data_IF_311217337447
#
_entry.id   IF_311217337447
#
_cell.length_a   1.000
_cell.length_b   1.000
_cell.length_c   1.000
_cell.angle_alpha   90.00
_cell.angle_beta   90.00
_cell.angle_gamma   90.00
#
_symmetry.space_group_name_H-M   'P 1'
#
loop_
_entity.id
_entity.type
_entity.pdbx_description
1 polymer ?
#
# COMPACT_ATOMS: atom_id res chain seq x y z
N UNK A 1 -51.72 3.92 -53.08
CA UNK A 1 -51.27 2.93 -51.70
C UNK A 1 -49.53 3.23 -50.58
N UNK A 2 -49.87 3.67 -49.92
CA UNK A 2 -48.44 4.10 -49.60
C UNK A 2 -48.37 3.19 -48.28
N UNK A 3 -47.28 2.11 -48.12
CA UNK A 3 -46.45 1.56 -47.35
C UNK A 3 -46.20 2.26 -46.13
N UNK A 4 -46.88 1.28 -45.02
CA UNK A 4 -46.27 1.64 -43.48
C UNK A 4 -45.46 1.05 -42.97
N UNK A 5 -44.39 1.49 -43.12
CA UNK A 5 -43.27 0.47 -42.28
C UNK A 5 -42.93 0.64 -40.94
N UNK A 6 -43.23 -0.40 -40.54
CA UNK A 6 -43.54 -0.49 -38.84
C UNK A 6 -41.78 -0.84 -38.40
N UNK A 7 -40.81 0.14 -37.60
CA UNK A 7 -39.39 0.11 -36.92
C UNK A 7 -39.93 -0.46 -35.94
N UNK A 8 -39.76 -1.88 -35.86
CA UNK A 8 -39.21 -2.46 -34.34
C UNK A 8 -38.15 -1.65 -33.87
N UNK A 9 -38.39 -1.02 -32.33
CA UNK A 9 -37.21 -0.74 -31.94
C UNK A 9 -36.58 -1.84 -30.84
N UNK A 10 -35.87 -2.69 -31.11
CA UNK A 10 -35.15 -3.55 -30.23
C UNK A 10 -34.57 -2.99 -29.07
N UNK A 11 -35.07 -3.26 -28.00
CA UNK A 11 -34.79 -2.29 -26.63
C UNK A 11 -33.76 -3.61 -26.10
N UNK A 12 -32.35 -3.37 -26.46
CA UNK A 12 -32.16 -4.22 -25.79
C UNK A 12 -31.18 -4.17 -24.49
N UNK A 13 -32.11 -4.67 -23.40
CA UNK A 13 -31.59 -4.61 -22.44
C UNK A 13 -30.49 -5.30 -21.70
N UNK A 14 -29.43 -4.75 -21.50
CA UNK A 14 -28.11 -5.52 -21.34
C UNK A 14 -28.50 -5.72 -19.80
N UNK A 15 -28.44 -7.30 -19.74
CA UNK A 15 -28.69 -7.88 -18.61
C UNK A 15 -26.86 -7.20 -17.64
N UNK A 16 -26.96 -6.16 -16.56
CA UNK A 16 -25.98 -6.41 -15.50
C UNK A 16 -25.50 -7.39 -15.22
N UNK A 17 -24.65 -8.44 -15.52
CA UNK A 17 -24.44 -9.33 -14.73
C UNK A 17 -23.71 -9.08 -13.42
N UNK A 18 -24.63 -8.89 -12.30
CA UNK A 18 -24.18 -8.56 -10.85
C UNK A 18 -23.07 -8.99 -10.53
N UNK A 19 -22.14 -8.35 -10.72
CA UNK A 19 -20.65 -9.14 -9.58
C UNK A 19 -20.88 -9.27 -8.44
N UNK A 20 -20.19 -10.28 -8.21
CA UNK A 20 -20.29 -11.16 -6.72
C UNK A 20 -19.26 -10.29 -6.27
N UNK A 21 -19.38 -9.42 -5.21
CA UNK A 21 -18.54 -8.64 -4.04
C UNK A 21 -17.58 -9.99 -3.14
N UNK A 22 -16.14 -9.96 -3.81
CA UNK A 22 -14.90 -10.62 -2.92
C UNK A 22 -15.37 -10.82 -1.84
N UNK A 23 -15.64 -10.25 -0.81
CA UNK A 23 -16.32 -10.54 0.53
C UNK A 23 -17.22 -11.55 0.83
N UNK A 24 -18.20 -11.40 0.21
CA UNK A 24 -19.35 -12.48 0.41
C UNK A 24 -19.60 -13.69 -0.77
N UNK A 25 -18.28 -13.52 -1.99
CA UNK A 25 -18.21 -14.51 -2.45
C UNK A 25 -17.41 -15.57 -1.14
N UNK A 26 -15.95 -14.95 -0.79
CA UNK A 26 -15.71 -16.42 0.23
C UNK A 26 -16.40 -16.16 1.61
N UNK A 27 -17.08 -15.77 1.90
CA UNK A 27 -17.93 -15.94 2.90
C UNK A 27 -19.36 -17.09 2.81
N UNK A 28 -19.60 -17.40 1.49
CA UNK A 28 -19.92 -18.33 1.06
C UNK A 28 -19.56 -19.51 0.31
N UNK A 29 -18.36 -19.24 0.20
CA UNK A 29 -17.63 -20.36 0.05
C UNK A 29 -17.18 -20.53 -1.85
N UNK A 30 -17.92 -19.25 -2.30
CA UNK A 30 -18.02 -19.55 -4.01
C UNK A 30 -16.51 -19.72 -4.29
N UNK A 31 -15.74 -18.92 -3.92
CA UNK A 31 -14.79 -18.92 -3.99
C UNK A 31 -13.74 -19.21 -2.81
N UNK A 32 -12.02 -19.60 -2.90
CA UNK A 32 -10.97 -19.55 -2.07
C UNK A 32 -10.38 -18.62 -2.33
N UNK A 33 -9.33 -17.66 -1.27
CA UNK A 33 -8.85 -16.55 -1.16
C UNK A 33 -7.20 -16.56 -0.58
N UNK A 34 -6.02 -16.95 -0.94
CA UNK A 34 -5.37 -17.05 -0.05
C UNK A 34 -4.57 -15.16 -0.74
N UNK A 35 -4.42 -14.21 0.58
CA UNK A 35 -3.50 -13.05 0.46
C UNK A 35 -2.05 -12.86 1.50
N UNK A 36 -1.70 -12.60 0.72
CA UNK A 36 -0.14 -12.41 1.38
C UNK A 36 0.73 -10.87 0.37
N UNK A 37 1.65 -10.48 1.17
CA UNK A 37 2.51 -9.40 0.94
C UNK A 37 3.41 -9.82 -0.46
N UNK A 38 3.19 -8.59 -1.63
CA UNK A 38 3.36 -8.84 -2.69
C UNK A 38 4.71 -9.43 -2.69
N UNK A 39 5.20 -10.18 -3.88
CA UNK A 39 7.14 -10.60 -4.36
C UNK A 39 6.73 -9.45 -5.20
N UNK A 40 7.88 -8.68 -4.95
CA UNK A 40 8.34 -7.46 -6.09
C UNK A 40 8.55 -7.71 -7.39
N UNK A 41 9.31 -9.80 -7.09
CA UNK A 41 9.89 -9.98 -8.54
C UNK A 41 8.55 -10.68 -9.29
N UNK A 42 7.56 -10.66 -8.69
CA UNK A 42 6.73 -11.41 -9.64
C UNK A 42 5.77 -10.44 -10.20
N UNK A 43 6.11 -9.28 -9.93
CA UNK A 43 4.88 -7.76 -10.37
C UNK A 43 5.20 -7.27 -11.62
N UNK A 44 4.23 -7.88 -12.57
CA UNK A 44 4.60 -7.66 -14.00
C UNK A 44 4.62 -6.21 -14.15
N UNK A 45 5.26 -5.13 -15.08
CA UNK A 45 5.77 -4.13 -15.43
C UNK A 45 5.18 -3.26 -15.67
N UNK A 46 3.79 -3.57 -15.70
CA UNK A 46 2.21 -2.89 -16.44
C UNK A 46 1.37 -2.42 -14.73
N UNK A 47 1.90 -2.89 -13.82
CA UNK A 47 1.58 -2.82 -12.44
C UNK A 47 2.67 -1.57 -11.74
N UNK A 48 3.34 -0.97 -12.40
CA UNK A 48 4.24 -0.09 -12.31
C UNK A 48 3.37 1.39 -12.23
N UNK A 49 2.56 1.68 -11.70
CA UNK A 49 2.04 3.21 -11.48
C UNK A 49 3.02 4.31 -10.77
N UNK A 50 3.10 5.61 -11.40
CA UNK A 50 3.20 6.31 -10.91
C UNK A 50 4.74 6.07 -9.68
N UNK A 51 5.86 4.94 -10.10
CA UNK A 51 6.50 4.77 -9.28
C UNK A 51 6.29 3.76 -7.90
N UNK A 52 5.06 3.61 -7.87
CA UNK A 52 4.43 2.71 -6.62
C UNK A 52 4.03 1.33 -7.28
N UNK A 53 4.21 0.37 -6.34
CA UNK A 53 4.17 -1.06 -6.90
C UNK A 53 2.69 -1.43 -5.78
N UNK A 54 2.50 -2.53 -6.55
CA UNK A 54 1.09 -3.14 -5.47
C UNK A 54 1.84 -3.67 -4.15
N UNK A 55 0.95 -4.01 -3.27
CA UNK A 55 1.90 -4.25 -1.70
C UNK A 55 1.20 -5.75 -1.54
N UNK A 56 0.10 -6.02 -1.55
CA UNK A 56 -0.28 -7.08 -2.03
C UNK A 56 -0.49 -7.99 -2.91
N UNK A 57 -0.37 -9.38 -3.08
CA UNK A 57 -1.20 -10.11 -3.75
C UNK A 57 -2.02 -11.06 -3.31
N UNK A 58 -3.07 -11.75 -4.08
CA UNK A 58 -4.04 -12.24 -3.77
C UNK A 58 -4.52 -13.42 -5.09
N UNK A 59 -4.01 -14.79 -4.20
CA UNK A 59 -4.16 -16.02 -5.50
C UNK A 59 -6.03 -16.38 -4.81
N UNK A 60 -6.97 -16.45 -6.37
CA UNK A 60 -8.37 -16.59 -6.54
C UNK A 60 -8.60 -18.28 -6.76
N UNK A 61 -9.21 -19.02 -6.08
CA UNK A 61 -9.91 -20.23 -7.00
C UNK A 61 -11.28 -20.10 -7.21
N UNK A 62 -11.91 -19.83 -7.98
CA UNK A 62 -13.58 -20.65 -8.55
C UNK A 62 -13.61 -21.70 -8.10
N UNK A 63 -14.22 -22.20 -7.01
CA UNK A 63 -15.07 -23.49 -6.21
C UNK A 63 -15.86 -23.95 -7.07
N UNK A 64 -16.47 -22.68 -7.66
CA UNK A 64 -17.79 -23.44 -8.62
C UNK A 64 -17.81 -24.05 -10.18
N UNK A 65 -18.93 -24.60 -10.64
CA UNK A 65 -18.75 -24.39 -11.92
C UNK A 65 -19.66 -23.74 -13.28
N UNK A 66 -19.47 -22.58 -12.69
CA UNK A 66 -19.61 -21.45 -13.04
C UNK A 66 -18.90 -20.18 -13.45
N UNK A 67 -18.63 -19.24 -14.47
CA UNK A 67 -18.06 -18.34 -14.37
C UNK A 67 -18.43 -17.19 -12.74
N UNK A 68 -17.32 -16.34 -12.92
CA UNK A 68 -17.66 -16.04 -12.11
C UNK A 68 -17.25 -14.45 -12.22
N UNK A 69 -17.87 -13.08 -12.39
CA UNK A 69 -17.10 -11.97 -11.90
C UNK A 69 -17.52 -11.22 -10.83
N UNK A 70 -15.97 -10.99 -10.24
CA UNK A 70 -16.14 -10.34 -9.06
C UNK A 70 -15.25 -8.96 -8.85
N UNK A 71 -15.88 -8.11 -7.80
CA UNK A 71 -15.06 -7.07 -7.34
C UNK A 71 -15.42 -6.54 -6.04
N UNK A 72 -14.52 -5.88 -5.64
CA UNK A 72 -14.18 -5.35 -4.27
C UNK A 72 -13.32 -3.69 -4.36
N UNK A 73 -14.59 -3.04 -4.04
CA UNK A 73 -14.34 -1.47 -3.96
C UNK A 73 -13.29 -1.29 -3.34
N UNK A 74 -12.34 -0.01 -3.64
CA UNK A 74 -11.65 1.04 -2.69
C UNK A 74 -12.08 0.59 -1.23
N UNK A 75 -11.00 0.74 -0.43
CA UNK A 75 -11.52 1.67 1.00
C UNK A 75 -11.21 0.23 2.49
N UNK A 76 -11.27 -0.99 2.05
CA UNK A 76 -11.35 -2.17 2.79
C UNK A 76 -9.57 -1.95 3.33
N UNK A 77 -9.18 -2.48 4.81
CA UNK A 77 -8.67 -2.61 5.44
C UNK A 77 -7.70 -4.04 5.49
N UNK A 78 -6.70 -4.18 5.04
CA UNK A 78 -5.96 -5.98 4.54
C UNK A 78 -5.55 -5.89 6.17
N UNK A 79 -5.86 -6.66 7.14
CA UNK A 79 -4.98 -7.04 8.26
C UNK A 79 -3.83 -7.93 8.41
N UNK A 80 -3.15 -7.76 8.60
CA UNK A 80 -1.84 -9.11 8.56
C UNK A 80 -2.10 -9.71 9.84
N UNK A 81 -2.03 -11.36 9.50
CA UNK A 81 -2.27 -12.04 10.60
C UNK A 81 -1.05 -12.01 11.56
N UNK A 82 0.63 -11.52 11.66
CA UNK A 82 1.24 -11.40 12.24
C UNK A 82 1.40 -10.05 12.89
N UNK A 83 1.82 -10.07 14.16
CA UNK A 83 1.93 -8.68 14.60
C UNK A 83 3.06 -8.26 14.51
N UNK A 84 3.38 -6.83 14.14
CA UNK A 84 4.68 -5.84 13.53
C UNK A 84 4.46 -5.41 11.98
N UNK A 85 3.62 -5.92 11.43
CA UNK A 85 3.46 -5.64 10.05
C UNK A 85 2.23 -4.65 10.07
N UNK A 86 2.17 -3.86 9.18
CA UNK A 86 1.29 -2.55 8.89
C UNK A 86 -0.25 -3.57 8.15
N UNK A 87 -1.38 -2.70 9.27
CA UNK A 87 -2.47 -2.86 8.36
C UNK A 87 -2.23 -1.85 7.19
N UNK A 88 -2.95 -2.23 6.03
CA UNK A 88 -2.92 -1.95 4.42
C UNK A 88 -3.65 -1.37 3.90
N UNK A 89 -4.48 -0.50 3.71
CA UNK A 89 -5.86 0.20 3.00
C UNK A 89 -5.26 0.11 1.44
N UNK A 90 -6.83 -0.92 1.36
CA UNK A 90 -6.33 -0.82 -0.58
C UNK A 90 -7.21 0.22 -0.82
N UNK A 91 -6.22 0.48 -2.09
CA UNK A 91 -6.76 2.26 -2.68
C UNK A 91 -6.85 2.29 -4.06
N UNK A 92 -7.00 0.93 -4.77
CA UNK A 92 -7.47 0.53 -5.88
C UNK A 92 -8.45 -0.57 -5.69
N UNK A 93 -9.83 -0.27 -6.77
CA UNK A 93 -10.97 -1.07 -6.70
C UNK A 93 -10.07 -2.41 -7.23
N UNK A 94 -10.81 -3.88 -7.22
CA UNK A 94 -10.25 -5.21 -7.70
C UNK A 94 -11.53 -5.32 -8.50
N UNK A 95 -11.69 -6.16 -10.09
CA UNK A 95 -12.29 -6.42 -10.65
C UNK A 95 -12.00 -7.72 -11.48
N UNK A 96 -11.87 -9.00 -11.50
CA UNK A 96 -11.70 -9.84 -11.63
C UNK A 96 -12.74 -10.91 -12.65
N UNK A 97 -12.90 -11.69 -13.45
CA UNK A 97 -13.17 -12.58 -13.97
C UNK A 97 -12.92 -13.88 -14.04
N UNK A 98 -13.17 -14.87 -13.30
CA UNK A 98 -12.79 -16.27 -12.55
C UNK A 98 -13.40 -16.86 -13.64
N UNK A 99 -12.80 -17.91 -14.36
CA UNK A 99 -13.77 -19.10 -15.05
C UNK A 99 -14.03 -20.59 -14.06
N UNK A 100 -14.70 -21.32 -14.81
CA UNK A 100 -15.25 -22.64 -13.88
C UNK A 100 -13.53 -23.07 -13.39
N UNK A 101 -13.59 -23.65 -12.09
CA UNK A 101 -12.79 -24.47 -11.55
C UNK A 101 -11.24 -23.92 -11.86
N UNK A 102 -11.02 -22.31 -12.09
CA UNK A 102 -9.60 -21.98 -12.57
C UNK A 102 -9.18 -21.04 -11.12
N UNK A 103 -8.15 -21.00 -11.44
CA UNK A 103 -7.20 -20.28 -9.94
C UNK A 103 -6.53 -19.19 -11.02
N UNK A 104 -6.44 -17.97 -9.98
CA UNK A 104 -5.99 -16.21 -10.80
C UNK A 104 -5.16 -16.05 -9.85
N UNK A 105 -4.27 -15.02 -10.20
CA UNK A 105 -3.21 -14.19 -9.58
C UNK A 105 -3.52 -12.41 -9.69
N UNK A 106 -4.05 -12.50 -8.28
CA UNK A 106 -3.96 -10.66 -8.76
C UNK A 106 -2.91 -10.01 -8.10
N UNK A 107 -2.94 -8.63 -8.10
CA UNK A 107 -1.88 -7.72 -7.20
C UNK A 107 -2.60 -6.62 -6.94
N UNK A 108 -3.27 -6.44 -5.75
CA UNK A 108 -3.39 -5.09 -5.35
C UNK A 108 -2.40 -4.57 -4.72
N UNK A 109 -3.10 -2.97 -5.07
CA UNK A 109 -2.47 -1.53 -5.15
C UNK A 109 -3.56 -1.44 -3.25
N UNK A 110 -2.06 -1.30 -2.20
CA UNK A 110 -2.21 -1.06 -1.04
C UNK A 110 -1.49 0.13 -0.70
N UNK A 111 -1.93 0.62 0.68
CA UNK A 111 -1.15 1.52 0.96
C UNK A 111 -0.88 1.58 2.78
N UNK A 112 0.34 1.60 3.42
CA UNK A 112 0.43 1.39 4.54
C UNK A 112 0.06 2.13 5.72
N UNK A 113 -0.69 2.00 6.20
CA UNK A 113 -1.38 2.34 7.38
C UNK A 113 -0.92 2.93 8.91
N UNK A 114 0.70 2.62 9.16
CA UNK A 114 0.69 2.82 10.47
C UNK A 114 2.43 3.04 10.00
N UNK A 115 2.66 4.09 9.62
CA UNK A 115 4.43 4.74 9.84
C UNK A 115 5.51 3.34 10.72
N UNK A 116 5.37 3.33 11.36
CA UNK A 116 5.93 3.04 12.66
C UNK A 116 5.99 1.17 12.52
N UNK A 117 5.20 0.62 11.51
CA UNK A 117 5.19 -0.80 11.52
C UNK A 117 5.87 -1.31 9.96
N UNK A 118 6.03 -2.83 10.36
CA UNK A 118 6.78 -3.39 8.91
C UNK A 118 5.86 -3.26 7.96
N UNK A 119 6.19 -2.85 6.57
CA UNK A 119 5.35 -3.00 5.61
C UNK A 119 5.32 -4.79 5.10
N UNK A 120 4.53 -4.97 4.52
CA UNK A 120 4.00 -6.32 3.76
C UNK A 120 5.16 -7.49 3.60
N UNK A 121 5.80 -8.46 3.93
CA UNK A 121 6.55 -9.29 3.22
C UNK A 121 6.00 -10.25 2.07
N UNK A 122 6.88 -11.32 1.31
CA UNK A 122 5.81 -11.98 0.84
C UNK A 122 5.59 -13.58 1.84
N UNK A 123 5.87 -13.16 2.39
CA UNK A 123 5.69 -14.72 4.19
C UNK A 123 4.88 -13.92 4.47
N UNK A 124 4.42 -12.86 4.76
CA UNK A 124 3.09 -12.29 6.04
C UNK A 124 2.00 -12.74 5.06
N UNK A 125 1.20 -13.21 5.49
CA UNK A 125 -0.52 -13.39 5.20
C UNK A 125 -1.52 -12.31 5.59
N UNK A 126 -2.51 -12.21 4.77
CA UNK A 126 -3.41 -10.99 5.52
C UNK A 126 -4.48 -11.48 4.90
N UNK A 127 -5.62 -11.01 5.75
CA UNK A 127 -7.50 -11.04 5.15
C UNK A 127 -7.72 -9.92 5.16
N UNK A 128 -8.78 -10.01 4.44
CA UNK A 128 -9.98 -8.87 4.11
C UNK A 128 -10.20 -8.28 5.54
N UNK A 129 -9.91 -6.86 6.42
CA UNK A 129 -10.75 -6.56 7.42
C UNK A 129 -11.92 -5.78 6.90
N UNK A 130 -11.99 -4.81 8.07
CA UNK A 130 -13.29 -3.82 7.56
C UNK A 130 -13.10 -2.93 6.80
N UNK A 131 -13.61 -2.41 5.77
CA UNK A 131 -14.22 -0.99 5.36
C UNK A 131 -13.87 -0.19 6.01
N UNK A 132 -12.94 0.83 6.06
CA UNK A 132 -12.64 2.02 6.32
C UNK A 132 -14.00 3.07 6.02
N UNK A 133 -14.11 4.20 6.84
CA UNK A 133 -15.51 5.08 6.96
C UNK A 133 -14.62 6.50 6.77
N UNK A 134 -15.05 7.83 6.58
CA UNK A 134 -15.30 8.88 6.61
C UNK A 134 -13.67 9.15 5.98
N UNK A 135 -13.07 10.44 6.14
CA UNK A 135 -11.96 10.93 5.97
C UNK A 135 -10.86 9.71 4.87
N UNK A 136 -10.30 8.45 5.76
CA UNK A 136 -9.83 7.53 5.18
C UNK A 136 -10.39 6.95 3.91
N UNK A 137 -11.76 6.49 3.62
CA UNK A 137 -12.42 5.68 2.68
C UNK A 137 -11.91 7.11 1.41
N UNK A 138 -12.80 8.04 2.22
CA UNK A 138 -12.79 9.41 1.39
C UNK A 138 -11.43 9.57 0.67
N UNK A 139 -10.43 9.47 1.01
CA UNK A 139 -8.81 9.28 0.67
C UNK A 139 -8.48 8.08 -0.63
N UNK A 140 -9.36 7.02 -0.02
CA UNK A 140 -8.59 5.73 -0.77
C UNK A 140 -9.79 5.91 -2.39
N UNK A 141 -10.95 6.64 -1.98
CA UNK A 141 -11.71 6.81 -3.83
C UNK A 141 -10.84 8.00 -3.94
N UNK A 142 -10.57 8.82 -3.77
CA UNK A 142 -9.60 9.81 -4.36
C UNK A 142 -8.37 9.46 -4.79
N UNK A 143 -7.67 8.63 -4.34
CA UNK A 143 -6.54 7.75 -4.97
C UNK A 143 -6.65 7.14 -6.24
N UNK A 144 -8.07 6.30 -6.16
CA UNK A 144 -8.55 5.33 -6.87
C UNK A 144 -8.58 6.31 -8.22
N UNK A 145 -10.10 7.09 -8.24
CA UNK A 145 -10.31 8.52 -9.34
C UNK A 145 -9.55 8.79 -10.11
N UNK A 146 -8.66 9.88 -9.10
CA UNK A 146 -7.51 10.24 -9.93
C UNK A 146 -6.09 9.41 -10.52
N UNK A 147 -6.22 8.31 -10.29
CA UNK A 147 -4.81 7.42 -10.57
C UNK A 147 -3.61 7.83 -9.90
N UNK A 148 -3.54 7.81 -8.88
CA UNK A 148 -2.43 8.79 -8.38
C UNK A 148 -1.55 7.71 -7.00
N UNK A 149 -1.83 6.48 -7.83
CA UNK A 149 -0.83 5.31 -7.23
C UNK A 149 0.34 6.03 -6.77
N UNK A 150 0.74 6.18 -5.44
CA UNK A 150 2.37 7.37 -5.56
C UNK A 150 2.76 6.92 -4.00
N UNK A 151 3.83 7.46 -4.15
CA UNK A 151 4.45 7.42 -2.53
C UNK A 151 3.66 9.02 -1.65
N UNK A 152 3.58 9.77 -2.67
CA UNK A 152 2.77 11.22 -2.17
C UNK A 152 1.50 10.65 -1.64
N UNK A 153 0.69 9.30 -2.39
CA UNK A 153 -0.74 9.00 -1.65
C UNK A 153 -0.75 8.00 -0.93
N UNK A 154 0.93 7.77 -0.20
CA UNK A 154 0.99 7.14 0.83
C UNK A 154 1.26 7.81 2.14
N UNK A 155 2.02 9.11 1.91
CA UNK A 155 2.22 9.69 2.64
C UNK A 155 0.78 10.52 3.10
N UNK A 156 -0.15 10.79 1.82
CA UNK A 156 -1.49 11.18 2.48
C UNK A 156 -1.94 10.31 3.02
N UNK A 157 -2.11 8.96 3.06
CA UNK A 157 -2.70 7.82 4.21
C UNK A 157 -1.81 8.33 5.60
N UNK A 158 -0.72 8.55 5.61
CA UNK A 158 -0.06 8.68 6.74
C UNK A 158 -0.57 9.70 7.58
N UNK A 159 -0.48 11.08 6.81
CA UNK A 159 -1.12 12.18 7.29
C UNK A 159 -2.50 12.13 8.03
N UNK A 160 -3.37 10.88 7.63
CA UNK A 160 -4.64 10.70 8.04
C UNK A 160 -4.76 9.61 9.58
N UNK A 161 -3.36 8.73 9.28
CA UNK A 161 -3.35 7.58 10.36
C UNK A 161 -2.66 7.88 11.17
N UNK A 162 -1.31 8.38 11.17
CA UNK A 162 0.15 9.06 12.04
C UNK A 162 0.32 10.77 12.53
N UNK A 163 -0.67 10.71 11.67
CA UNK A 163 -0.82 12.67 11.53
C UNK A 163 1.07 13.00 10.70
N UNK A 164 1.25 12.77 10.01
CA UNK A 164 2.30 12.81 9.12
C UNK A 164 1.74 14.44 8.68
N UNK A 165 2.69 15.62 8.70
CA UNK A 165 2.39 16.76 7.92
C UNK A 165 1.61 17.24 6.53
N UNK A 166 0.67 17.80 6.22
CA UNK A 166 0.23 18.14 5.11
C UNK A 166 0.95 18.17 4.38
N UNK A 167 2.21 19.44 4.35
CA UNK A 167 3.27 19.43 3.59
C UNK A 167 4.14 19.02 3.50
N UNK A 168 4.49 17.24 4.16
CA UNK A 168 4.89 16.18 3.71
C UNK A 168 4.70 15.30 2.51
N UNK A 169 3.81 15.63 2.37
CA UNK A 169 2.90 15.05 1.16
C UNK A 169 4.14 15.66 -0.45
N UNK A 170 4.97 14.82 -0.83
CA UNK A 170 5.90 15.41 -1.70
C UNK A 170 5.47 14.61 -3.07
N UNK A 171 5.42 14.78 -3.85
CA UNK A 171 6.05 14.41 -5.55
C UNK A 171 6.63 15.36 -6.44
N UNK A 172 7.80 14.66 -7.31
CA UNK A 172 8.18 15.30 -8.60
C UNK A 172 6.82 15.61 -9.28
N UNK A 173 5.86 14.91 -9.28
CA UNK A 173 4.40 15.69 -10.53
C UNK A 173 3.81 16.71 -8.92
N UNK A 174 3.91 17.64 -9.35
CA UNK A 174 2.72 18.92 -8.60
C UNK A 174 1.78 18.81 -8.42
N UNK A 175 1.29 18.46 -9.85
CA UNK A 175 -0.34 18.05 -9.62
C UNK A 175 -1.08 17.18 -8.63
N UNK A 176 -0.11 15.50 -8.49
CA UNK A 176 -0.13 14.59 -7.67
C UNK A 176 0.01 15.33 -5.92
N UNK A 177 0.96 16.42 -6.24
CA UNK A 177 1.33 16.93 -4.92
C UNK A 177 0.23 17.62 -4.21
N UNK A 178 -0.05 18.81 -5.03
CA UNK A 178 -0.95 19.89 -4.43
C UNK A 178 -1.91 19.55 -4.61
N UNK A 179 -2.93 18.21 -5.21
CA UNK A 179 -3.85 17.73 -5.09
C UNK A 179 -4.60 17.03 -4.28
N UNK A 180 -2.90 16.16 -3.83
CA UNK A 180 -3.17 15.60 -2.35
C UNK A 180 -3.15 15.68 -1.10
N UNK A 181 -2.48 17.43 -0.98
CA UNK A 181 -2.33 18.39 -0.09
C UNK A 181 -3.23 19.21 0.21
N UNK A 182 -4.40 19.56 -0.92
CA UNK A 182 -5.29 20.37 -0.86
C UNK A 182 -6.44 19.33 -0.40
N UNK A 183 -6.55 18.20 -0.69
CA UNK A 183 -7.52 16.95 -0.17
C UNK A 183 -7.46 16.76 1.01
N UNK A 184 -6.23 16.23 1.06
CA UNK A 184 -5.87 16.13 3.36
C UNK A 184 -6.40 17.01 4.10
N UNK A 185 -6.09 18.04 3.49
CA UNK A 185 -6.10 19.71 4.32
C UNK A 185 -7.33 20.05 4.36
N UNK A 186 -8.31 19.50 3.27
CA UNK A 186 -10.10 19.72 2.98
C UNK A 186 -10.62 18.70 4.41
N UNK A 187 -9.82 17.43 4.31
CA UNK A 187 -10.30 16.27 5.00
C UNK A 187 -10.06 16.70 6.54
N UNK A 188 -8.94 17.49 7.36
CA UNK A 188 -8.31 17.69 8.41
C UNK A 188 -9.06 19.15 8.76
N UNK A 189 -9.88 19.71 7.82
CA UNK A 189 -10.14 20.99 8.42
C UNK A 189 -9.43 21.68 8.04
N UNK A 190 -8.29 22.46 7.48
CA UNK A 190 -7.14 22.66 8.03
C UNK A 190 -6.76 23.71 6.67
N UNK A 191 -6.84 25.58 6.73
CA UNK A 191 -6.42 26.30 5.67
C UNK A 191 -4.58 25.44 5.41
N UNK A 192 -5.06 25.35 3.54
CA UNK A 192 -3.82 24.60 3.04
C UNK A 192 -2.88 26.09 3.17
N UNK A 193 -3.50 27.30 2.46
CA UNK A 193 -2.67 28.44 2.30
C UNK A 193 -2.17 29.09 3.19
N UNK A 194 -2.71 28.99 4.31
CA UNK A 194 -2.30 29.35 6.09
C UNK A 194 -0.83 28.69 6.27
N UNK A 195 -1.27 27.62 6.37
CA UNK A 195 -0.10 26.46 6.73
C UNK A 195 1.27 26.65 6.01
N UNK A 196 1.02 26.71 4.22
CA UNK A 196 1.86 27.18 3.61
C UNK A 196 2.50 28.58 3.53
N UNK A 197 1.85 29.66 4.02
CA UNK A 197 2.79 30.81 4.48
C UNK A 197 3.37 30.62 5.56
N UNK A 198 3.02 30.24 6.93
CA UNK A 198 3.48 29.57 7.99
C UNK A 198 4.94 29.02 7.89
N UNK A 199 4.66 28.50 7.15
CA UNK A 199 6.26 27.27 6.84
C UNK A 199 6.90 27.94 5.19
N UNK A 200 6.51 29.15 5.28
CA UNK A 200 7.12 29.17 3.56
C UNK A 200 8.78 29.64 3.46
N UNK A 201 9.85 29.23 4.70
CA UNK A 201 11.16 29.66 5.02
C UNK A 201 11.31 27.69 5.41
N UNK A 202 10.43 26.93 5.12
CA UNK A 202 10.66 25.32 6.08
C UNK A 202 11.35 25.05 4.59
N UNK A 203 12.18 23.98 4.61
CA UNK A 203 11.90 22.82 3.66
C UNK A 203 11.52 21.63 4.43
N UNK A 204 11.43 20.79 3.26
CA UNK A 204 11.23 19.44 3.58
C UNK A 204 11.57 18.90 4.94
N UNK A 205 12.97 18.74 5.15
CA UNK A 205 13.39 18.10 6.44
C UNK A 205 13.21 18.87 7.99
N UNK A 206 13.06 20.34 7.60
CA UNK A 206 12.67 20.83 8.81
C UNK A 206 11.62 20.59 9.49
N UNK A 207 10.75 20.66 8.42
CA UNK A 207 8.89 20.10 8.44
C UNK A 207 9.11 18.50 9.35
N UNK A 208 9.58 18.00 8.58
CA UNK A 208 9.90 15.99 8.91
C UNK A 208 10.74 15.94 10.46
N UNK A 209 11.53 16.81 10.30
CA UNK A 209 12.60 16.98 12.13
C UNK A 209 11.36 17.07 12.83
N UNK A 210 10.40 18.14 12.72
CA UNK A 210 9.39 18.91 13.55
C UNK A 210 8.69 17.30 13.90
N UNK A 211 8.11 16.72 13.12
CA UNK A 211 6.93 15.36 13.32
C UNK A 211 7.70 14.43 13.73
N UNK A 212 9.28 13.73 13.23
CA UNK A 212 10.20 12.96 13.72
C UNK A 212 10.52 12.95 15.55
N UNK A 213 10.98 14.20 15.90
CA UNK A 213 10.83 14.36 16.69
C UNK A 213 12.05 14.08 16.98
N UNK A 214 12.54 13.85 18.75
CA UNK A 214 13.68 13.40 18.89
C UNK A 214 14.33 11.79 19.15
N UNK A 215 13.78 11.21 18.22
CA UNK A 215 13.84 9.44 18.37
C UNK A 215 15.38 9.02 17.95
N UNK A 216 16.14 9.14 18.56
CA UNK A 216 17.10 8.05 18.53
C UNK A 216 17.16 7.12 18.28
N UNK A 217 17.67 5.93 17.39
CA UNK A 217 17.48 4.72 17.15
C UNK A 217 16.54 3.32 17.38
N UNK A 218 16.68 3.13 16.74
CA UNK A 218 15.18 2.14 16.76
C UNK A 218 15.85 0.88 16.48
N UNK A 219 14.86 -0.47 17.30
CA UNK A 219 15.16 -1.57 17.08
C UNK A 219 14.74 -2.58 16.07
N UNK A 220 15.15 -3.21 15.40
CA UNK A 220 14.22 -4.21 14.82
C UNK A 220 14.75 -5.71 15.47
N UNK A 221 13.69 -5.72 16.06
CA UNK A 221 13.28 -7.09 17.31
C UNK A 221 13.01 -8.48 16.40
N UNK A 222 13.57 -9.33 16.69
CA UNK A 222 13.43 -10.57 15.53
C UNK A 222 13.85 -11.67 16.57
N UNK A 223 13.29 -13.08 16.04
CA UNK A 223 13.61 -14.59 16.71
C UNK A 223 13.44 -15.05 15.33
N UNK A 224 14.14 -16.38 15.39
CA UNK A 224 14.48 -17.18 14.89
C UNK A 224 15.02 -18.74 15.54
N UNK A 225 14.48 -19.50 14.55
CA UNK A 225 14.13 -21.00 15.55
C UNK A 225 15.48 -21.77 14.87
N UNK A 226 16.71 -21.47 13.67
CA UNK A 226 17.14 -22.13 13.12
C UNK A 226 18.19 -20.52 12.95
N UNK A 227 19.92 -21.08 12.50
CA UNK A 227 20.67 -20.26 12.01
C UNK A 227 20.43 -19.86 10.55
N UNK A 228 20.70 -18.69 10.44
CA UNK A 228 20.22 -17.44 9.23
C UNK A 228 21.28 -16.35 8.81
N UNK A 229 21.44 -15.97 7.44
CA UNK A 229 22.30 -14.57 7.33
C UNK A 229 21.28 -13.72 6.96
N UNK A 230 21.81 -12.47 7.73
CA UNK A 230 21.12 -11.59 8.17
C UNK A 230 22.03 -9.97 7.47
N UNK A 231 21.22 -9.53 6.70
CA UNK A 231 21.91 -8.31 6.29
C UNK A 231 20.81 -7.03 6.90
N UNK A 232 21.20 -5.56 7.08
CA UNK A 232 20.47 -4.97 7.17
C UNK A 232 21.06 -3.45 6.67
N UNK A 233 20.09 -2.81 5.89
CA UNK A 233 20.58 -1.51 5.56
C UNK A 233 19.40 -0.20 5.23
N UNK A 234 19.79 0.42 4.63
CA UNK A 234 18.93 1.62 3.88
C UNK A 234 18.99 1.39 2.53
N UNK A 235 17.89 1.85 1.86
CA UNK A 235 17.60 1.11 0.41
C UNK A 235 16.60 2.80 0.14
N UNK A 236 16.96 2.65 -1.02
CA UNK A 236 16.20 4.10 -2.01
C UNK A 236 14.60 3.22 -2.25
N UNK A 237 14.06 4.30 -2.52
CA UNK A 237 13.16 3.96 -3.47
C UNK A 237 12.70 2.91 -4.36
N UNK A 238 13.72 2.94 -5.24
CA UNK A 238 13.42 1.86 -6.50
C UNK A 238 14.33 0.79 -5.66
N UNK A 239 14.86 0.53 -4.80
CA UNK A 239 15.08 -0.85 -3.81
C UNK A 239 16.84 -0.79 -3.63
N UNK A 240 17.55 0.40 -4.47
CA UNK A 240 19.10 0.15 -4.51
C UNK A 240 19.55 0.18 -2.90
N UNK A 241 20.40 -0.27 -2.27
CA UNK A 241 21.61 -0.39 -1.15
C UNK A 241 22.17 1.36 -1.27
N UNK A 242 21.88 2.13 -0.30
CA UNK A 242 22.19 3.07 -0.19
C UNK A 242 23.35 3.41 0.99
N UNK A 243 23.28 2.68 2.24
CA UNK A 243 24.75 2.52 2.92
C UNK A 243 24.02 0.80 4.14
N UNK A 244 25.31 0.12 3.93
CA UNK A 244 24.94 -0.56 4.52
C UNK A 244 24.67 -0.59 6.38
N UNK A 245 24.51 -1.73 7.12
CA UNK A 245 24.00 -1.56 8.80
C UNK A 245 25.03 -2.29 9.35
N UNK A 246 24.64 -3.73 8.71
CA UNK A 246 25.14 -5.26 8.75
C UNK A 246 25.32 -6.09 7.20
N UNK A 247 25.86 -6.54 7.01
CA UNK A 247 26.04 -7.56 5.75
C UNK A 247 26.86 -8.73 5.98
N UNK A 248 25.74 -9.62 5.92
CA UNK A 248 25.89 -11.01 5.47
C UNK A 248 26.41 -12.05 6.69
N UNK A 249 25.94 -12.01 7.60
CA UNK A 249 26.15 -12.08 9.47
C UNK A 249 25.38 -13.51 9.91
N UNK A 250 25.75 -14.63 9.78
CA UNK A 250 25.37 -15.19 10.80
C UNK A 250 24.69 -15.28 11.90
N UNK A 251 23.18 -15.41 11.78
CA UNK A 251 22.89 -15.18 13.06
C UNK A 251 21.83 -16.44 14.02
N UNK A 252 22.76 -17.15 14.84
CA UNK A 252 22.06 -18.36 15.61
C UNK A 252 20.62 -18.08 15.65
N UNK A 253 19.98 -19.28 16.38
CA UNK A 253 18.57 -19.57 16.86
C UNK A 253 18.58 -18.73 18.29
N UNK A 254 17.23 -18.17 18.68
CA UNK A 254 16.76 -17.46 19.49
C UNK A 254 16.25 -16.44 19.43
N UNK A 255 16.28 -14.94 20.20
CA UNK A 255 15.92 -13.75 20.04
C UNK A 255 17.30 -12.48 19.91
N UNK A 256 17.05 -12.13 19.31
CA UNK A 256 18.02 -10.60 18.72
C UNK A 256 17.12 -9.37 17.91
N UNK A 257 18.12 -8.21 18.00
CA UNK A 257 17.90 -7.21 18.13
C UNK A 257 18.95 -6.37 17.13
N UNK A 258 18.49 -5.73 16.26
CA UNK A 258 19.49 -5.05 15.72
C UNK A 258 19.14 -3.25 16.14
N UNK A 259 19.82 -2.50 16.34
CA UNK A 259 19.81 -1.11 16.33
C UNK A 259 20.17 -0.47 15.28
N UNK A 260 19.44 0.91 15.20
CA UNK A 260 20.31 1.77 13.83
C UNK A 260 19.24 2.92 14.20
N UNK A 261 19.54 3.90 13.49
CA UNK A 261 19.67 5.06 13.43
C UNK A 261 18.44 5.42 12.42
N UNK A 262 17.09 5.95 12.29
CA UNK A 262 16.46 5.91 11.74
C UNK A 262 16.33 7.37 10.63
N UNK A 263 17.25 8.35 11.12
CA UNK A 263 17.64 9.86 10.63
C UNK A 263 18.86 10.10 10.27
N UNK A 264 19.71 8.81 9.87
CA UNK A 264 20.83 9.25 9.15
C UNK A 264 21.41 10.89 8.34
N UNK A 265 22.07 11.54 9.02
CA UNK A 265 22.20 13.11 8.20
C UNK A 265 22.73 12.92 6.95
N UNK A 266 23.30 11.66 6.42
CA UNK A 266 23.64 11.70 4.82
C UNK A 266 22.62 11.37 4.18
N UNK A 267 21.40 10.83 4.86
CA UNK A 267 19.84 10.76 4.00
C UNK A 267 18.74 12.21 4.27
N UNK A 268 19.61 12.91 4.79
CA UNK A 268 18.74 14.39 4.83
C UNK A 268 17.89 14.64 3.40
N UNK A 269 16.32 15.22 3.41
CA UNK A 269 16.00 15.71 2.44
C UNK A 269 15.72 14.09 1.32
N UNK A 270 15.49 12.82 1.75
CA UNK A 270 15.95 11.66 1.24
C UNK A 270 14.56 10.60 1.73
N UNK A 271 13.51 10.15 0.76
CA UNK A 271 13.27 8.86 0.73
C UNK A 271 13.95 8.00 0.84
N UNK A 272 13.51 6.82 1.91
CA UNK A 272 14.38 5.44 1.61
C UNK A 272 13.65 4.52 3.08
N UNK A 273 13.94 3.42 2.67
CA UNK A 273 14.04 2.36 3.66
C UNK A 273 14.80 1.87 4.58
N UNK A 274 14.66 1.32 5.98
CA UNK A 274 15.12 0.39 7.09
C UNK A 274 14.86 -1.62 6.31
N UNK A 275 15.53 -1.97 5.98
CA UNK A 275 15.40 -3.24 4.90
C UNK A 275 16.16 -4.22 6.06
N UNK A 276 15.84 -5.25 6.68
CA UNK A 276 16.15 -6.42 7.14
C UNK A 276 15.98 -7.65 6.48
N UNK A 277 16.66 -8.02 5.67
CA UNK A 277 17.12 -9.26 4.89
C UNK A 277 17.59 -10.56 5.45
N UNK A 278 16.59 -11.45 5.10
CA UNK A 278 17.23 -12.84 5.97
C UNK A 278 16.89 -13.72 4.55
N UNK A 279 18.05 -14.62 4.75
CA UNK A 279 18.12 -15.49 3.69
C UNK A 279 17.83 -15.11 2.25
N UNK A 280 18.48 -13.59 1.62
CA UNK A 280 18.40 -13.10 0.62
C UNK A 280 16.66 -12.52 0.39
N UNK A 281 16.00 -12.89 1.51
CA UNK A 281 14.43 -12.16 1.17
C UNK A 281 14.14 -11.18 2.26
N UNK A 282 13.67 -9.97 1.90
CA UNK A 282 13.11 -8.68 2.68
C UNK A 282 12.14 -9.54 4.00
N UNK A 283 12.74 -9.57 5.18
CA UNK A 283 11.82 -9.85 6.69
C UNK A 283 10.87 -9.17 6.84
N UNK A 284 11.84 -7.45 7.09
CA UNK A 284 11.36 -6.21 7.58
C UNK A 284 11.55 -4.90 6.35
N UNK A 285 10.58 -4.49 6.76
CA UNK A 285 10.94 -2.87 5.96
C UNK A 285 9.85 -2.12 6.40
N UNK A 286 10.92 -0.92 6.61
CA UNK A 286 10.62 0.43 7.45
C UNK A 286 10.58 1.97 6.44
N UNK A 287 9.20 2.76 6.39
CA UNK A 287 10.00 3.46 5.38
C UNK A 287 10.50 4.93 6.40
N UNK A 288 10.50 6.05 5.87
CA UNK A 288 11.47 6.88 6.55
C UNK A 288 11.66 7.94 5.42
N UNK A 289 11.13 9.21 5.76
CA UNK A 289 11.57 10.61 5.14
C UNK A 289 12.01 11.63 6.33
N UNK A 290 13.04 12.25 5.95
CA UNK A 290 14.02 12.93 6.28
C UNK A 290 13.98 13.93 4.94
#
# INVERSE_FOLDING_TARGET
MKYATIIAMLIAFSARVNATHVVNAIATNLISAEIQGANGAEIPNNFRENNYLPKLQMELVNNTNQELNLEMEEGFLMEPTEKGYQVLLMTQPLIVKLKPKSKEKQFIYAMCAQLSMSSPSSKIKYKVGKKSSGALLELAQYIAKNRCQSFAAQEAVWSLTDNSPILSIHSENLNIQNGLQAFVANLKGVNLEQLKKENAYNNLAQIMAVYNGKQFDRNIVFNTDTAHIISVGYYSQSGELLKPIIEDVLVKDGAHSIRYNPFPLSLTNKRYSVRMIKDGEIFREYYFMQ
#
